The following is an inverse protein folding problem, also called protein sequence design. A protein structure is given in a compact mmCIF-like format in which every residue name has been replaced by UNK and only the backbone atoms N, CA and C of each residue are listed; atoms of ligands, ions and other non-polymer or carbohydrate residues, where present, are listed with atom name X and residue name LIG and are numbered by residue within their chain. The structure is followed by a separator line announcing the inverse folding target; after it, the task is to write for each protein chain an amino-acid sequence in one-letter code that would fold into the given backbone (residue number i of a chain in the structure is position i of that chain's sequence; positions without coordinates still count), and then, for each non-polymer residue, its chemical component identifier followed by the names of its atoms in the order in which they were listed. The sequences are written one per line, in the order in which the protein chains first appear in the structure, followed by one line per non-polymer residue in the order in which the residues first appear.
data_IF_174469224775
#
_entry.id   IF_174469224775
#
_cell.length_a   1.000
_cell.length_b   1.000
_cell.length_c   1.000
_cell.angle_alpha   90.00
_cell.angle_beta   90.00
_cell.angle_gamma   90.00
#
_symmetry.space_group_name_H-M   'P 1'
#
loop_
_entity.id
_entity.type
_entity.pdbx_description
1 polymer ?
#
# COMPACT_ATOMS: atom_id res chain seq x y z
N UNK A 1 26.11 48.61 -31.35
CA UNK A 1 24.60 48.63 -30.83
C UNK A 1 23.89 47.14 -30.72
N UNK A 2 24.18 46.61 -31.73
CA UNK A 2 23.06 45.45 -31.91
C UNK A 2 23.36 44.38 -31.01
N UNK A 3 24.90 44.02 -31.43
CA UNK A 3 25.65 43.25 -30.77
C UNK A 3 25.63 42.96 -29.24
N UNK A 4 25.92 44.15 -28.69
CA UNK A 4 25.24 44.24 -27.33
C UNK A 4 24.61 44.05 -26.74
N UNK A 5 23.75 44.31 -27.45
CA UNK A 5 22.16 43.83 -27.15
C UNK A 5 21.58 42.47 -27.18
N UNK A 6 22.56 41.81 -28.03
CA UNK A 6 22.24 39.79 -28.51
C UNK A 6 22.22 39.40 -27.52
N UNK A 7 23.92 39.56 -26.63
CA UNK A 7 23.90 38.84 -25.44
C UNK A 7 23.04 38.69 -24.48
N UNK A 8 22.65 39.37 -24.29
CA UNK A 8 21.71 39.62 -22.55
C UNK A 8 20.04 39.23 -22.90
N UNK A 9 19.87 39.86 -24.44
CA UNK A 9 18.36 38.97 -24.92
C UNK A 9 18.51 37.32 -24.97
N UNK A 10 19.97 37.05 -25.55
CA UNK A 10 19.91 35.63 -25.36
C UNK A 10 19.99 34.73 -24.34
N UNK A 11 20.61 35.22 -23.34
CA UNK A 11 20.64 34.88 -21.88
C UNK A 11 19.64 35.02 -21.18
N UNK A 12 18.80 36.01 -21.66
CA UNK A 12 17.43 35.69 -20.92
C UNK A 12 16.37 35.03 -21.57
N UNK A 13 16.48 34.53 -22.67
CA UNK A 13 15.99 33.23 -23.71
C UNK A 13 16.36 32.14 -23.22
N UNK A 14 17.80 32.15 -22.39
CA UNK A 14 18.01 30.51 -22.32
C UNK A 14 17.65 30.44 -20.97
N UNK A 15 17.40 31.46 -20.27
CA UNK A 15 16.70 30.98 -18.71
C UNK A 15 15.78 30.74 -18.45
N UNK A 16 14.79 31.51 -19.72
CA UNK A 16 13.03 31.14 -19.86
C UNK A 16 13.05 30.11 -20.54
N UNK A 17 13.75 29.24 -21.11
CA UNK A 17 13.22 28.20 -21.73
C UNK A 17 13.53 26.90 -20.42
N UNK A 18 14.51 27.46 -19.76
CA UNK A 18 15.40 26.62 -18.06
C UNK A 18 13.99 26.32 -17.29
N UNK A 19 13.80 27.74 -17.31
CA UNK A 19 12.51 28.06 -16.40
C UNK A 19 11.36 27.09 -16.84
N UNK A 20 11.13 27.10 -18.27
CA UNK A 20 10.21 25.97 -18.28
C UNK A 20 10.03 25.02 -18.69
N UNK A 21 11.56 24.49 -18.95
CA UNK A 21 12.21 23.16 -18.50
C UNK A 21 11.56 22.47 -17.43
N UNK A 22 12.11 23.20 -16.26
CA UNK A 22 12.58 23.01 -14.91
C UNK A 22 10.42 22.88 -14.16
N UNK A 23 9.58 24.27 -15.02
CA UNK A 23 8.41 24.22 -14.58
C UNK A 23 7.80 22.77 -14.96
N UNK A 24 7.94 22.24 -16.18
CA UNK A 24 7.83 20.62 -16.58
C UNK A 24 7.67 19.44 -16.22
N UNK A 25 9.17 19.75 -15.73
CA UNK A 25 9.62 18.34 -14.67
C UNK A 25 9.02 18.56 -13.12
N UNK A 26 9.01 19.82 -12.99
CA UNK A 26 8.43 20.02 -11.41
C UNK A 26 6.71 19.15 -11.58
N UNK A 27 5.61 19.71 -12.61
CA UNK A 27 4.52 18.93 -12.60
C UNK A 27 4.20 18.16 -12.74
N UNK A 28 5.53 17.48 -13.45
CA UNK A 28 5.27 15.55 -14.09
C UNK A 28 5.82 15.16 -12.26
N UNK A 29 6.62 15.37 -11.63
CA UNK A 29 7.35 14.67 -10.59
C UNK A 29 6.16 14.82 -9.65
N UNK A 30 5.16 16.10 -9.50
CA UNK A 30 4.01 16.08 -8.45
C UNK A 30 2.98 15.60 -8.68
N UNK A 31 2.41 14.82 -10.21
CA UNK A 31 1.33 14.26 -10.79
C UNK A 31 2.22 12.58 -10.16
N UNK A 32 3.26 12.25 -10.60
CA UNK A 32 3.74 10.88 -9.93
C UNK A 32 3.73 10.98 -8.40
N UNK A 33 4.17 11.65 -7.64
CA UNK A 33 3.72 11.53 -6.46
C UNK A 33 2.61 11.78 -6.02
N UNK A 34 1.44 12.67 -6.23
CA UNK A 34 -0.11 12.48 -6.31
C UNK A 34 -0.81 10.73 -6.54
N UNK A 35 -0.19 10.24 -8.18
CA UNK A 35 -1.06 9.43 -8.11
C UNK A 35 -0.17 7.55 -7.60
N UNK A 36 0.91 8.10 -7.04
CA UNK A 36 1.45 6.92 -6.07
C UNK A 36 1.11 6.64 -5.15
N UNK A 37 0.81 8.17 -3.99
CA UNK A 37 -0.10 8.35 -2.93
C UNK A 37 -1.64 7.93 -2.81
N UNK A 38 -2.23 8.16 -4.02
CA UNK A 38 -3.23 7.44 -3.99
C UNK A 38 -3.38 6.36 -4.06
N UNK A 39 -2.42 5.30 -5.00
CA UNK A 39 -2.24 3.77 -5.22
C UNK A 39 -1.61 3.67 -3.45
N UNK A 40 -1.03 4.02 -3.01
CA UNK A 40 -0.40 3.37 -1.05
C UNK A 40 -1.60 3.54 -0.72
N UNK A 41 -2.64 4.41 -0.40
CA UNK A 41 -3.94 4.21 0.42
C UNK A 41 -4.72 3.48 -0.39
N UNK A 42 -5.03 3.65 -1.50
CA UNK A 42 -6.08 2.15 -1.63
C UNK A 42 -5.35 0.67 -1.71
N UNK A 43 -3.88 0.38 -1.68
CA UNK A 43 -3.47 -0.72 -1.22
C UNK A 43 -3.85 -0.89 0.49
N UNK A 44 -3.39 0.39 1.59
CA UNK A 44 -3.71 -0.09 2.40
C UNK A 44 -5.21 -0.11 2.84
N UNK A 45 -5.68 0.73 2.52
CA UNK A 45 -7.73 -0.04 2.46
C UNK A 45 -7.64 -0.80 1.90
N UNK A 46 -7.44 -1.83 0.85
CA UNK A 46 -7.59 -3.25 0.83
C UNK A 46 -7.31 -4.11 1.86
N UNK A 47 -5.80 -3.78 2.09
CA UNK A 47 -5.22 -4.73 3.46
C UNK A 47 -5.84 -4.63 4.47
N UNK A 48 -6.29 -3.89 5.10
CA UNK A 48 -6.94 -3.21 6.33
C UNK A 48 -8.10 -4.08 6.41
N UNK A 49 -9.12 -3.98 5.25
CA UNK A 49 -10.42 -4.57 5.08
C UNK A 49 -10.03 -5.89 5.32
N UNK A 50 -8.93 -6.81 4.32
CA UNK A 50 -8.95 -7.82 4.28
C UNK A 50 -8.25 -8.43 5.97
N UNK A 51 -7.72 -7.83 6.33
CA UNK A 51 -7.17 -8.04 7.97
C UNK A 51 -8.08 -7.87 9.16
N UNK A 52 -9.23 -6.88 8.84
CA UNK A 52 -10.36 -7.28 9.28
C UNK A 52 -11.37 -7.78 9.22
N UNK A 53 -11.44 -8.79 7.99
CA UNK A 53 -12.47 -9.61 7.46
C UNK A 53 -11.93 -11.04 8.14
N UNK A 54 -10.47 -10.99 8.03
CA UNK A 54 -9.97 -12.26 8.94
C UNK A 54 -9.93 -12.34 10.30
N UNK A 55 -9.13 -11.01 11.16
CA UNK A 55 -9.57 -10.80 12.61
C UNK A 55 -10.89 -11.48 13.17
N UNK A 56 -12.22 -10.86 11.91
CA UNK A 56 -13.73 -11.69 12.27
C UNK A 56 -13.76 -12.98 12.18
N UNK A 57 -12.54 -13.84 11.59
CA UNK A 57 -13.13 -14.98 10.92
C UNK A 57 -11.91 -15.84 11.88
N UNK A 58 -11.10 -15.45 12.62
CA UNK A 58 -9.97 -15.55 13.37
C UNK A 58 -10.24 -17.24 14.34
N UNK A 59 -11.83 -17.14 15.21
CA UNK A 59 -11.88 -17.71 16.00
C UNK A 59 -12.13 -19.40 15.27
N UNK A 60 -12.41 -19.33 13.71
CA UNK A 60 -12.92 -20.24 13.02
C UNK A 60 -11.08 -20.92 12.02
N UNK A 61 -10.22 -19.96 12.57
CA UNK A 61 -8.94 -20.76 12.15
C UNK A 61 -8.33 -21.39 13.24
N UNK A 62 -8.47 -20.47 14.56
CA UNK A 62 -7.69 -21.68 15.81
C UNK A 62 -8.53 -22.67 15.74
N UNK A 63 -10.21 -22.48 15.99
CA UNK A 63 -11.03 -23.99 15.83
C UNK A 63 -10.51 -25.19 14.69
N UNK A 64 -9.74 -24.54 13.46
CA UNK A 64 -9.39 -25.54 12.87
C UNK A 64 -7.95 -26.36 13.22
N UNK A 65 -7.13 -25.90 14.42
CA UNK A 65 -6.18 -26.77 14.61
C UNK A 65 -6.35 -27.57 16.16
N UNK A 66 -7.78 -27.77 16.76
CA UNK A 66 -8.33 -28.50 17.53
C UNK A 66 -8.01 -29.63 17.24
N UNK A 67 -7.75 -30.62 18.38
CA UNK A 67 -7.42 -31.71 18.21
C UNK A 67 -8.10 -32.86 19.47
N UNK A 68 -9.03 -33.79 19.14
CA UNK A 68 -9.74 -34.63 20.40
C UNK A 68 -9.12 -34.97 20.98
N UNK A 69 -9.31 -34.34 22.19
CA UNK A 69 -8.67 -34.72 23.29
C UNK A 69 -7.19 -33.97 24.06
N UNK A 70 -6.47 -33.41 23.19
CA UNK A 70 -5.39 -32.21 23.34
C UNK A 70 -6.00 -31.27 23.87
N UNK A 71 -5.25 -30.62 24.83
CA UNK A 71 -5.37 -29.19 25.78
C UNK A 71 -5.46 -28.11 24.76
N UNK A 72 -6.61 -27.70 24.71
CA UNK A 72 -6.68 -26.18 23.68
C UNK A 72 -5.35 -25.24 24.21
N UNK A 73 -4.62 -24.82 23.13
CA UNK A 73 -3.51 -23.92 22.82
C UNK A 73 -3.67 -22.81 23.79
N UNK A 74 -5.17 -21.90 23.52
CA UNK A 74 -5.92 -20.95 23.96
C UNK A 74 -6.52 -20.78 25.21
N UNK A 75 -7.18 -21.68 25.73
CA UNK A 75 -7.46 -22.26 26.84
C UNK A 75 -7.37 -23.20 27.89
N UNK A 76 -6.93 -24.32 27.27
CA UNK A 76 -6.36 -25.55 27.93
C UNK A 76 -7.22 -26.45 28.14
N UNK A 77 -8.50 -26.25 27.69
CA UNK A 77 -9.90 -27.25 27.24
C UNK A 77 -9.44 -28.52 26.33
N UNK A 78 -10.02 -29.73 26.71
CA UNK A 78 -10.02 -30.79 26.50
C UNK A 78 -10.91 -31.13 25.07
N UNK A 79 -11.97 -30.45 25.33
CA UNK A 79 -13.01 -30.76 24.46
C UNK A 79 -14.12 -29.37 24.04
N UNK A 80 -14.33 -28.95 22.80
CA UNK A 80 -15.57 -28.04 22.10
C UNK A 80 -16.64 -28.70 21.38
N UNK A 81 -17.59 -28.56 22.42
CA UNK A 81 -19.05 -29.16 21.71
C UNK A 81 -19.20 -28.30 20.15
N UNK A 82 -18.97 -27.19 19.85
CA UNK A 82 -19.51 -26.09 19.09
C UNK A 82 -18.56 -25.12 18.59
N UNK A 83 -17.37 -25.85 17.90
CA UNK A 83 -16.21 -24.96 17.11
C UNK A 83 -16.35 -24.50 16.21
N UNK A 84 -15.89 -23.05 16.17
CA UNK A 84 -16.39 -21.95 15.11
C UNK A 84 -16.04 -22.79 13.73
N UNK A 85 -16.76 -22.63 13.01
CA UNK A 85 -16.67 -23.03 11.18
C UNK A 85 -15.91 -21.83 10.01
N UNK A 86 -14.74 -22.44 9.33
CA UNK A 86 -15.29 -21.04 8.53
C UNK A 86 -16.19 -20.79 7.65
N UNK A 87 -16.16 -19.85 7.11
CA UNK A 87 -17.48 -19.38 6.11
C UNK A 87 -17.19 -19.33 5.19
N UNK A 88 -17.75 -19.88 3.32
CA UNK A 88 -17.26 -18.81 2.22
C UNK A 88 -16.72 -17.59 2.01
N UNK A 89 -15.44 -17.71 1.95
CA UNK A 89 -14.81 -16.27 1.58
C UNK A 89 -14.38 -16.12 2.86
N UNK A 90 -13.84 -16.80 3.76
CA UNK A 90 -12.74 -16.79 4.86
C UNK A 90 -11.47 -16.09 4.30
N UNK A 91 -11.24 -14.84 4.98
CA UNK A 91 -9.78 -14.38 4.64
C UNK A 91 -8.60 -14.90 5.09
N UNK A 92 -7.58 -15.86 4.74
CA UNK A 92 -6.85 -16.29 5.00
C UNK A 92 -5.65 -15.66 5.54
N UNK A 93 -4.51 -15.97 6.03
CA UNK A 93 -3.69 -15.42 6.43
C UNK A 93 -2.80 -15.31 5.10
N UNK A 94 -2.33 -15.83 4.52
CA UNK A 94 -1.65 -15.49 3.18
C UNK A 94 -2.14 -14.59 2.40
N UNK A 95 -3.35 -14.41 2.14
CA UNK A 95 -4.28 -13.40 1.23
C UNK A 95 -4.08 -12.48 2.36
N UNK A 96 -4.38 -12.24 3.59
CA UNK A 96 -3.16 -10.78 4.24
C UNK A 96 -2.06 -10.49 3.97
N UNK A 97 -1.50 -11.39 3.76
CA UNK A 97 -0.10 -11.36 4.02
C UNK A 97 0.09 -10.12 2.14
N UNK A 98 -0.28 -11.09 1.47
CA UNK A 98 0.24 -10.99 0.03
C UNK A 98 -0.18 -9.23 0.00
N UNK A 99 -1.62 -8.75 0.51
CA UNK A 99 -2.18 -7.72 0.30
C UNK A 99 -1.12 -6.27 1.04
N UNK A 100 -0.40 -6.84 2.48
CA UNK A 100 0.36 -6.31 3.06
C UNK A 100 1.28 -5.83 1.94
N UNK A 101 1.86 -6.94 1.45
CA UNK A 101 3.50 -6.85 0.61
C UNK A 101 3.26 -6.21 -0.26
N UNK A 102 2.05 -5.92 -0.88
CA UNK A 102 1.45 -4.98 -2.38
C UNK A 102 0.93 -3.29 -1.68
N UNK A 103 1.04 -3.61 -0.07
CA UNK A 103 0.88 -1.87 0.24
C UNK A 103 2.31 -1.66 0.48
N UNK A 104 3.11 -2.21 1.06
CA UNK A 104 4.26 -1.82 1.20
C UNK A 104 5.05 -1.64 -0.12
N UNK A 105 5.09 -2.19 -0.95
CA UNK A 105 5.60 -1.86 -2.33
C UNK A 105 4.97 -0.76 -2.69
N UNK A 106 3.95 -0.55 -2.50
CA UNK A 106 3.17 1.21 -2.68
C UNK A 106 3.69 1.98 -2.37
N UNK A 107 3.58 1.97 -0.75
CA UNK A 107 4.53 3.08 -0.01
C UNK A 107 6.19 3.27 -0.17
N UNK A 108 6.99 2.23 -0.34
CA UNK A 108 8.15 2.56 -1.27
C UNK A 108 8.02 2.97 -2.37
N UNK A 109 7.49 3.05 -3.41
CA UNK A 109 7.49 3.88 -4.19
C UNK A 109 6.93 5.09 -4.08
N UNK A 110 5.66 5.43 -3.65
CA UNK A 110 5.31 6.69 -3.22
C UNK A 110 6.65 7.57 -2.39
N UNK A 111 7.45 6.98 -1.38
CA UNK A 111 8.36 7.37 -0.91
C UNK A 111 9.65 8.22 -1.50
N UNK A 112 9.76 7.34 -3.10
CA UNK A 112 10.39 7.62 -4.23
C UNK A 112 10.45 8.87 -4.62
N UNK A 113 8.94 9.08 -5.22
CA UNK A 113 8.44 9.72 -5.94
C UNK A 113 8.60 11.45 -5.59
#
# INVERSE_FOLDING_TARGET
QLAVRREPAQARLRAARERDRLTGETERARHRALASGEESLRLKEHWLRLKEQRLTGIAAELAANLADGEPCAVCGATAHPAPARKVAGHVDRETEERALADHQAAERRHAED
#
